data_IF_057516726797
#
_entry.id   IF_057516726797
#
_cell.length_a   1.000
_cell.length_b   1.000
_cell.length_c   1.000
_cell.angle_alpha   90.00
_cell.angle_beta   90.00
_cell.angle_gamma   90.00
#
_symmetry.space_group_name_H-M   'P 1'
#
loop_
_entity.id
_entity.type
_entity.pdbx_description
1 polymer ?
#
# COMPACT_ATOMS: atom_id res chain seq x y z
N UNK A 1 34.49 -29.26 3.64
CA UNK A 1 34.25 -29.18 5.24
C UNK A 1 34.40 -27.63 5.17
N UNK A 2 33.79 -26.74 5.32
CA UNK A 2 34.08 -25.35 5.84
C UNK A 2 34.43 -25.09 7.57
N UNK A 3 36.00 -24.68 7.28
CA UNK A 3 36.51 -24.27 8.54
C UNK A 3 35.64 -23.22 9.57
N UNK A 4 35.22 -23.95 11.04
CA UNK A 4 34.32 -22.68 11.38
C UNK A 4 35.31 -22.11 12.69
N UNK A 5 35.00 -21.17 12.45
CA UNK A 5 35.73 -20.22 13.08
C UNK A 5 35.41 -19.82 14.68
N UNK A 6 36.27 -19.60 15.30
CA UNK A 6 36.26 -19.55 16.89
C UNK A 6 34.96 -18.80 17.52
N UNK A 7 34.44 -18.40 17.02
CA UNK A 7 33.01 -17.22 16.89
C UNK A 7 31.67 -18.20 16.30
N UNK A 8 31.61 -19.42 15.86
CA UNK A 8 30.61 -20.16 15.45
C UNK A 8 29.77 -19.66 14.07
N UNK A 9 30.70 -18.98 13.53
CA UNK A 9 29.87 -19.01 12.24
C UNK A 9 30.82 -19.58 11.07
N UNK A 10 30.25 -20.18 10.39
CA UNK A 10 31.56 -20.33 8.94
C UNK A 10 32.22 -19.76 8.38
N UNK A 11 33.45 -20.26 7.87
CA UNK A 11 33.62 -19.31 7.47
C UNK A 11 33.18 -18.71 5.34
N UNK A 12 33.36 -18.09 5.04
CA UNK A 12 33.02 -17.72 3.69
C UNK A 12 33.08 -19.11 2.68
N UNK A 13 32.39 -18.60 1.96
CA UNK A 13 32.44 -20.08 0.98
C UNK A 13 33.83 -19.61 -0.01
N UNK A 14 34.41 -20.62 -0.81
CA UNK A 14 35.20 -20.34 -1.81
C UNK A 14 34.74 -19.25 -2.65
N UNK A 15 35.05 -18.30 -3.23
CA UNK A 15 34.94 -17.09 -3.97
C UNK A 15 33.65 -16.17 -3.99
N UNK A 16 33.62 -15.78 -2.20
CA UNK A 16 32.63 -15.21 -1.74
C UNK A 16 33.74 -14.28 -1.24
N UNK A 17 32.79 -13.41 -0.98
CA UNK A 17 33.04 -11.90 -0.22
C UNK A 17 33.35 -12.37 1.46
N UNK A 18 35.06 -12.19 2.12
CA UNK A 18 35.03 -12.05 3.58
C UNK A 18 34.86 -11.49 4.31
N UNK A 19 33.49 -10.22 3.83
CA UNK A 19 33.20 -9.20 4.60
C UNK A 19 32.01 -9.54 5.35
N UNK A 20 32.51 -9.78 6.73
CA UNK A 20 30.93 -9.77 8.04
C UNK A 20 30.20 -9.07 8.46
N UNK A 21 28.80 -9.19 8.06
CA UNK A 21 27.72 -8.36 7.78
C UNK A 21 27.29 -8.63 9.30
N UNK A 22 27.65 -8.13 10.33
CA UNK A 22 27.34 -8.00 11.60
C UNK A 22 25.57 -7.79 11.83
N UNK A 23 24.63 -7.23 10.56
CA UNK A 23 23.18 -6.79 10.97
C UNK A 23 22.76 -8.27 10.79
N UNK A 24 23.06 -9.10 9.88
CA UNK A 24 23.03 -10.45 9.29
C UNK A 24 23.30 -11.55 10.12
N UNK A 25 24.32 -11.27 10.85
CA UNK A 25 25.30 -12.19 11.69
C UNK A 25 25.73 -13.43 10.46
N UNK A 26 26.08 -13.05 9.49
CA UNK A 26 26.91 -14.04 8.42
C UNK A 26 28.24 -13.10 7.26
N UNK A 27 28.85 -14.12 6.92
CA UNK A 27 29.60 -13.13 6.02
C UNK A 27 28.65 -12.96 4.69
N UNK A 28 29.15 -12.25 3.31
CA UNK A 28 28.65 -11.38 2.28
C UNK A 28 28.49 -12.49 1.01
N UNK A 29 27.43 -12.73 0.94
CA UNK A 29 27.40 -13.90 -0.37
C UNK A 29 27.86 -13.81 -1.65
N UNK A 30 28.54 -12.20 -1.67
CA UNK A 30 28.92 -11.86 -3.25
C UNK A 30 30.09 -12.40 -3.69
N UNK A 31 30.05 -12.51 -5.26
CA UNK A 31 31.42 -13.44 -5.46
C UNK A 31 32.36 -11.93 -5.54
N UNK A 32 33.59 -12.92 -5.28
CA UNK A 32 34.76 -11.78 -5.50
C UNK A 32 35.27 -11.90 -6.91
N UNK A 33 36.04 -10.96 -7.36
CA UNK A 33 36.81 -10.55 -8.58
C UNK A 33 38.03 -11.97 -8.45
N UNK A 34 38.34 -12.36 -9.48
CA UNK A 34 39.50 -13.08 -9.52
C UNK A 34 40.99 -12.48 -8.89
N UNK A 35 41.36 -13.70 -7.61
CA UNK A 35 42.46 -12.49 -6.81
C UNK A 35 42.07 -11.68 -5.80
N UNK A 36 41.19 -11.48 -5.40
CA UNK A 36 40.51 -10.39 -4.30
C UNK A 36 39.28 -11.24 -3.50
N UNK A 37 39.70 -10.53 -1.98
CA UNK A 37 39.29 -10.79 -0.75
C UNK A 37 38.04 -10.31 -0.51
N UNK A 38 37.56 -9.13 -1.17
CA UNK A 38 36.00 -8.55 -1.03
C UNK A 38 35.47 -8.61 -2.16
N UNK A 39 34.15 -8.55 -2.09
CA UNK A 39 32.83 -8.15 -3.78
C UNK A 39 33.35 -6.33 -3.88
N UNK A 40 32.50 -6.25 -5.09
CA UNK A 40 32.73 -4.75 -5.91
C UNK A 40 32.03 -3.90 -4.38
N UNK A 41 31.04 -4.35 -3.24
CA UNK A 41 30.11 -3.79 -2.41
C UNK A 41 31.39 -3.25 -1.25
N UNK A 42 31.74 -4.05 -1.14
CA UNK A 42 33.14 -4.00 0.08
C UNK A 42 34.44 -3.83 -0.13
N UNK A 43 34.73 -3.48 -1.57
CA UNK A 43 36.39 -3.41 -1.81
C UNK A 43 36.94 -2.85 -0.86
N UNK A 44 36.38 -1.78 -0.09
CA UNK A 44 37.22 -1.06 0.89
C UNK A 44 37.33 -1.44 1.90
N UNK A 45 36.87 -2.68 2.35
CA UNK A 45 37.82 -3.44 3.37
C UNK A 45 39.07 -3.72 3.27
N UNK A 46 39.29 -4.25 2.23
CA UNK A 46 40.85 -4.21 1.52
C UNK A 46 41.46 -3.17 1.61
N UNK A 47 42.75 -2.77 2.16
CA UNK A 47 43.55 -2.06 2.06
C UNK A 47 44.88 -2.28 0.73
N UNK A 48 44.41 -2.76 0.12
CA UNK A 48 45.49 -3.00 -1.06
C UNK A 48 44.51 -2.70 -2.70
N UNK A 49 43.70 -1.77 -2.19
CA UNK A 49 42.99 -1.02 -4.01
C UNK A 49 43.18 0.11 -4.11
N UNK A 50 43.97 -0.20 -4.79
CA UNK A 50 44.40 1.04 -5.75
C UNK A 50 43.87 2.39 -6.56
N UNK A 51 42.12 2.17 -6.07
CA UNK A 51 41.05 3.29 -6.58
C UNK A 51 40.55 3.25 -5.44
N UNK A 52 40.62 4.88 -5.23
CA UNK A 52 39.87 5.40 -3.93
C UNK A 52 38.35 5.09 -4.35
N UNK A 53 37.20 4.87 -3.04
CA UNK A 53 36.01 4.95 -3.29
C UNK A 53 35.73 5.96 -2.29
N UNK A 54 34.47 7.39 -2.27
CA UNK A 54 34.48 7.89 -1.43
C UNK A 54 32.62 7.62 -1.49
N UNK A 55 31.95 7.92 -0.43
CA UNK A 55 30.50 7.70 -0.39
C UNK A 55 30.18 9.01 -1.67
N UNK A 56 28.57 8.48 -1.73
CA UNK A 56 28.34 9.10 -3.16
C UNK A 56 27.70 10.44 -2.42
N UNK A 57 27.89 11.11 -3.04
CA UNK A 57 26.92 12.89 -3.06
C UNK A 57 25.75 12.73 -3.02
N UNK A 58 24.89 11.29 -3.82
CA UNK A 58 23.83 11.80 -3.78
C UNK A 58 22.27 10.85 -3.06
N UNK A 59 23.59 9.69 -2.46
CA UNK A 59 23.50 8.98 -1.39
C UNK A 59 24.45 8.66 -0.19
N UNK A 60 24.79 8.55 0.88
CA UNK A 60 26.03 8.58 1.53
C UNK A 60 25.82 7.26 1.81
N UNK A 61 24.43 6.05 1.97
CA UNK A 61 24.62 5.05 2.12
C UNK A 61 25.55 3.78 0.91
N UNK A 62 25.88 4.26 0.00
CA UNK A 62 26.71 3.55 -1.15
C UNK A 62 27.76 4.49 -1.47
N UNK A 63 28.78 3.75 -2.07
CA UNK A 63 29.98 4.39 -2.17
C UNK A 63 30.34 3.84 -3.83
N UNK A 64 31.42 4.47 -4.16
CA UNK A 64 31.63 5.31 -5.44
C UNK A 64 32.98 5.19 -5.78
N UNK A 65 33.90 4.66 -6.98
CA UNK A 65 34.98 5.17 -7.29
C UNK A 65 35.66 6.44 -7.73
N UNK A 66 36.19 7.43 -6.68
CA UNK A 66 36.42 8.64 -6.92
C UNK A 66 36.51 9.14 -8.44
N UNK A 67 37.32 8.28 -9.10
CA UNK A 67 37.42 8.28 -10.49
C UNK A 67 36.56 8.59 -11.84
N UNK A 68 35.17 7.77 -10.72
CA UNK A 68 33.88 7.23 -12.06
C UNK A 68 33.03 7.73 -11.23
N UNK A 69 33.31 8.80 -10.69
CA UNK A 69 31.97 9.49 -9.77
C UNK A 69 30.86 10.54 -10.90
N UNK A 70 31.35 10.56 -11.96
CA UNK A 70 30.87 11.94 -12.85
C UNK A 70 29.73 10.36 -13.82
N UNK A 71 30.74 9.14 -14.07
CA UNK A 71 29.94 8.76 -14.46
C UNK A 71 28.87 7.63 -13.93
N UNK A 72 28.81 7.55 -12.83
CA UNK A 72 27.82 7.06 -11.40
C UNK A 72 26.77 8.45 -11.16
N UNK A 73 27.14 9.67 -11.14
CA UNK A 73 25.98 10.60 -11.02
C UNK A 73 24.84 10.77 -12.05
N UNK A 74 25.45 10.33 -13.23
CA UNK A 74 24.73 9.96 -14.77
C UNK A 74 23.50 8.71 -14.16
N UNK A 75 24.05 8.06 -13.79
CA UNK A 75 23.17 6.58 -13.90
C UNK A 75 23.05 6.66 -11.98
N UNK A 76 23.12 7.32 -10.97
CA UNK A 76 22.94 7.01 -10.13
C UNK A 76 21.42 6.93 -9.60
N UNK A 77 20.59 5.63 -9.12
CA UNK A 77 19.76 5.30 -8.70
C UNK A 77 19.05 6.54 -7.47
N UNK A 78 19.83 7.18 -6.73
CA UNK A 78 19.65 8.31 -5.82
C UNK A 78 19.48 9.79 -6.49
N UNK A 79 20.20 9.34 -7.82
CA UNK A 79 19.49 10.92 -8.54
C UNK A 79 17.87 10.98 -8.75
N UNK A 80 17.53 12.38 -8.83
CA UNK A 80 16.10 12.86 -8.58
C UNK A 80 15.68 12.85 -10.19
N UNK A 81 15.01 12.41 -10.68
CA UNK A 81 13.78 12.40 -11.55
C UNK A 81 13.49 13.02 -12.29
N UNK A 82 13.04 13.59 -13.25
CA UNK A 82 12.29 14.62 -13.63
C UNK A 82 10.47 14.19 -13.06
N UNK A 83 9.78 14.94 -12.79
CA UNK A 83 8.57 14.12 -12.17
C UNK A 83 7.15 14.87 -13.40
N UNK A 84 6.54 13.65 -13.13
CA UNK A 84 5.89 13.33 -14.48
C UNK A 84 4.75 14.37 -14.56
N UNK A 85 3.90 14.74 -15.21
CA UNK A 85 2.93 15.80 -15.51
C UNK A 85 1.68 15.84 -14.41
N UNK A 86 1.44 14.40 -14.23
CA UNK A 86 0.55 13.72 -13.03
C UNK A 86 0.70 13.85 -11.82
N UNK A 87 2.21 14.39 -11.37
CA UNK A 87 2.72 14.49 -10.16
C UNK A 87 2.39 16.12 -9.56
N UNK A 88 1.76 15.70 -8.29
CA UNK A 88 1.35 17.18 -7.65
C UNK A 88 1.57 17.15 -6.50
N UNK A 89 2.47 17.52 -5.63
CA UNK A 89 2.94 17.45 -4.01
C UNK A 89 1.78 17.49 -3.41
N UNK A 90 2.29 16.71 -3.10
CA UNK A 90 0.83 16.74 -1.73
C UNK A 90 -0.54 16.74 -1.94
N UNK A 91 -0.94 16.37 -2.93
CA UNK A 91 -2.44 16.94 -3.81
C UNK A 91 -3.52 15.83 -2.67
N UNK A 92 -3.08 14.75 -2.27
CA UNK A 92 -3.97 13.41 -1.75
C UNK A 92 -3.75 13.84 -0.48
N UNK A 93 -2.55 13.93 0.12
CA UNK A 93 -2.44 14.27 1.65
C UNK A 93 -3.52 14.60 2.85
N UNK A 94 -4.24 15.23 2.67
CA UNK A 94 -5.34 15.94 3.65
C UNK A 94 -4.79 17.07 3.84
N UNK A 95 -5.36 18.02 4.47
CA UNK A 95 -5.20 19.24 5.17
C UNK A 95 -4.03 18.89 6.75
N UNK A 96 -3.34 19.29 7.14
CA UNK A 96 -3.09 19.92 8.16
C UNK A 96 -3.68 20.37 9.44
N UNK A 97 -4.18 20.33 10.28
CA UNK A 97 -4.76 21.12 11.16
C UNK A 97 -4.16 20.87 12.43
N UNK A 98 -4.37 22.24 13.09
CA UNK A 98 -4.04 22.05 14.75
C UNK A 98 -3.78 21.21 15.70
N UNK A 99 -5.24 20.75 15.25
CA UNK A 99 -5.05 19.37 16.19
C UNK A 99 -4.27 18.62 15.66
N UNK A 100 -3.67 18.36 14.68
CA UNK A 100 -2.60 17.34 14.27
C UNK A 100 -1.29 17.29 15.03
N UNK A 101 -1.17 19.20 15.20
CA UNK A 101 0.16 19.28 16.14
C UNK A 101 0.28 19.18 16.95
N UNK A 102 -0.60 18.60 17.95
CA UNK A 102 -0.90 19.10 19.55
C UNK A 102 -0.83 17.62 19.48
N UNK A 103 -0.56 16.02 18.96
CA UNK A 103 -1.01 15.23 19.47
C UNK A 103 0.60 14.27 19.57
N UNK A 104 0.49 14.12 20.66
CA UNK A 104 1.55 13.20 21.80
C UNK A 104 1.70 12.01 21.52
N UNK A 105 2.31 11.51 20.65
CA UNK A 105 2.21 9.79 20.27
C UNK A 105 2.63 8.95 21.74
N UNK A 106 1.19 8.65 22.68
CA UNK A 106 1.60 7.55 23.78
C UNK A 106 1.20 6.04 22.66
N UNK A 107 2.16 5.66 23.47
CA UNK A 107 2.05 4.11 23.55
C UNK A 107 0.93 3.31 24.25
N UNK A 108 0.31 2.44 23.41
CA UNK A 108 -0.78 1.44 24.88
C UNK A 108 -0.19 1.32 25.96
N UNK A 109 1.49 0.92 26.02
CA UNK A 109 2.11 0.69 26.76
C UNK A 109 2.10 1.49 27.71
N UNK A 110 2.43 2.78 27.60
CA UNK A 110 2.52 3.74 28.69
C UNK A 110 1.23 4.45 28.95
N UNK A 111 -0.13 3.85 28.91
CA UNK A 111 -1.26 4.07 29.57
C UNK A 111 -1.75 3.55 30.67
N UNK A 112 -2.39 4.50 30.92
CA UNK A 112 -2.85 3.96 32.54
C UNK A 112 -4.32 3.08 32.46
N UNK A 113 -4.33 2.08 33.11
CA UNK A 113 -5.47 1.10 33.01
C UNK A 113 -7.18 1.81 32.77
N UNK A 114 -7.50 2.84 33.64
CA UNK A 114 -8.35 4.18 33.70
C UNK A 114 -8.76 4.64 32.60
N UNK A 115 -7.78 5.04 31.71
CA UNK A 115 -7.54 6.14 30.18
C UNK A 115 -7.93 4.76 29.35
N UNK A 116 -7.32 3.62 29.51
CA UNK A 116 -7.33 2.66 28.39
C UNK A 116 -9.31 2.24 28.20
N UNK A 117 -9.41 2.04 29.95
CA UNK A 117 -11.11 1.54 29.79
C UNK A 117 -11.83 2.99 29.65
N UNK A 118 -11.31 4.37 29.85
CA UNK A 118 -12.25 5.00 28.81
C UNK A 118 -12.51 5.08 27.11
N UNK A 119 -11.39 4.95 26.66
CA UNK A 119 -11.05 4.91 25.74
C UNK A 119 -11.92 3.95 24.86
N UNK A 120 -12.19 2.54 25.73
CA UNK A 120 -12.94 1.42 25.37
C UNK A 120 -14.76 1.67 25.51
N UNK A 121 -14.99 2.79 26.48
CA UNK A 121 -16.26 3.30 26.84
C UNK A 121 -16.26 4.31 25.68
N UNK A 122 -15.57 5.10 25.38
CA UNK A 122 -15.62 5.80 24.07
C UNK A 122 -15.80 5.31 22.48
N UNK A 123 -14.93 4.06 22.62
CA UNK A 123 -15.18 3.07 21.35
C UNK A 123 -16.50 3.03 21.61
N UNK A 124 -17.20 2.10 22.48
CA UNK A 124 -18.15 0.94 22.58
C UNK A 124 -19.25 2.20 22.47
N UNK A 125 -19.24 3.62 22.87
CA UNK A 125 -20.60 4.49 22.52
C UNK A 125 -20.31 5.20 20.64
N UNK A 126 -19.04 5.39 20.61
CA UNK A 126 -18.81 5.62 19.12
C UNK A 126 -19.55 4.65 17.70
N UNK A 127 -19.62 3.80 18.06
CA UNK A 127 -20.13 2.44 17.21
C UNK A 127 -21.48 2.26 17.42
N UNK A 128 -22.02 2.36 18.79
CA UNK A 128 -23.97 2.55 18.35
C UNK A 128 -24.24 3.11 16.96
N UNK A 129 -25.42 1.98 17.16
CA UNK A 129 -26.33 2.64 16.13
C UNK A 129 -25.15 1.95 14.32
N UNK A 130 -24.16 1.68 14.39
CA UNK A 130 -23.22 0.91 13.29
C UNK A 130 -23.53 -0.06 13.42
N UNK A 131 -23.97 -0.53 11.82
CA UNK A 131 -23.39 -2.31 11.66
C UNK A 131 -22.27 -2.71 12.17
N UNK A 132 -22.29 -3.55 13.38
CA UNK A 132 -20.77 -4.08 13.42
C UNK A 132 -20.58 -5.18 12.79
N UNK A 133 -21.70 -5.68 11.80
CA UNK A 133 -21.61 -7.35 11.53
C UNK A 133 -21.60 -7.06 10.14
N UNK A 134 -20.23 -6.59 9.37
CA UNK A 134 -20.63 -6.64 7.50
C UNK A 134 -21.20 -7.73 7.00
N UNK A 135 -21.93 -7.73 5.89
CA UNK A 135 -22.74 -8.93 5.50
C UNK A 135 -20.98 -9.87 4.99
N UNK A 136 -21.99 -11.40 4.68
CA UNK A 136 -20.69 -12.58 4.61
C UNK A 136 -20.55 -12.30 2.65
N UNK A 137 -19.81 -12.27 2.05
CA UNK A 137 -20.33 -12.21 0.35
C UNK A 137 -18.95 -13.26 0.30
N UNK A 138 -18.91 -14.79 0.27
CA UNK A 138 -17.75 -15.47 -0.16
C UNK A 138 -18.02 -15.76 -1.81
N UNK A 139 -17.68 -15.10 -2.44
CA UNK A 139 -17.76 -15.36 -3.83
C UNK A 139 -16.52 -15.77 -4.46
N UNK A 140 -16.62 -16.46 -5.74
CA UNK A 140 -14.95 -16.60 -6.44
C UNK A 140 -15.99 -16.99 -7.60
N UNK A 141 -14.76 -16.08 -8.32
CA UNK A 141 -14.66 -15.95 -10.02
C UNK A 141 -14.14 -16.90 -10.17
N UNK A 142 -15.30 -17.25 -11.79
CA UNK A 142 -14.43 -18.74 -12.58
C UNK A 142 -12.82 -18.56 -13.21
N UNK A 143 -12.70 -17.43 -13.23
CA UNK A 143 -11.51 -16.83 -13.98
C UNK A 143 -10.26 -17.47 -13.37
N UNK A 144 -9.94 -17.98 -11.93
CA UNK A 144 -8.92 -18.13 -11.10
C UNK A 144 -9.23 -19.45 -11.08
N UNK A 145 -10.65 -20.34 -11.76
CA UNK A 145 -10.46 -22.24 -11.10
C UNK A 145 -9.44 -22.73 -11.51
N UNK A 146 -8.58 -22.17 -12.68
CA UNK A 146 -7.65 -23.51 -12.89
C UNK A 146 -6.30 -23.08 -11.94
N UNK A 147 -6.28 -21.52 -11.94
CA UNK A 147 -5.14 -21.14 -11.08
C UNK A 147 -5.37 -21.77 -9.37
N UNK A 148 -6.37 -21.64 -9.08
CA UNK A 148 -6.76 -22.20 -7.92
C UNK A 148 -6.46 -23.74 -7.61
N UNK A 149 -6.76 -24.83 -8.64
CA UNK A 149 -6.18 -25.92 -8.58
C UNK A 149 -5.22 -26.45 -8.94
N UNK A 150 -4.09 -25.49 -9.69
CA UNK A 150 -2.83 -25.79 -9.48
C UNK A 150 -2.04 -26.20 -8.22
N UNK A 151 -1.87 -27.93 -8.69
CA UNK A 151 -1.20 -28.54 -7.28
C UNK A 151 0.25 -28.20 -7.30
N UNK A 152 1.00 -27.12 -8.35
CA UNK A 152 2.35 -26.21 -7.54
C UNK A 152 2.26 -25.22 -6.90
N UNK A 153 1.16 -24.75 -6.52
CA UNK A 153 1.15 -23.77 -5.96
C UNK A 153 1.46 -23.71 -4.06
N UNK A 154 2.09 -23.48 -3.52
CA UNK A 154 2.46 -23.02 -2.06
C UNK A 154 1.49 -22.47 -1.14
N UNK A 155 1.06 -22.60 -0.07
CA UNK A 155 0.37 -21.84 0.78
C UNK A 155 -0.14 -20.36 0.90
N UNK A 156 1.06 -19.84 0.48
CA UNK A 156 1.03 -18.40 0.72
C UNK A 156 0.35 -18.11 -1.01
N UNK A 157 0.57 -18.52 -1.86
CA UNK A 157 0.29 -18.39 -3.50
C UNK A 157 -1.31 -18.64 -3.02
N UNK A 158 -1.68 -19.94 -2.80
CA UNK A 158 -3.07 -20.40 -2.77
C UNK A 158 -3.90 -19.45 -1.58
N UNK A 159 -3.32 -18.68 -0.55
CA UNK A 159 -4.56 -17.65 -0.21
C UNK A 159 -4.64 -16.63 -1.22
N UNK A 160 -3.23 -16.18 -1.36
CA UNK A 160 -3.48 -14.93 -2.64
C UNK A 160 -4.80 -15.00 -3.46
N UNK A 161 -4.54 -15.99 -4.42
CA UNK A 161 -5.38 -16.64 -5.14
C UNK A 161 -6.81 -16.59 -4.63
N UNK A 162 -7.00 -17.18 -3.57
CA UNK A 162 -8.73 -17.07 -3.02
C UNK A 162 -8.83 -15.51 -2.50
N UNK A 163 -8.27 -14.65 -2.44
CA UNK A 163 -8.25 -13.51 -2.18
C UNK A 163 -9.07 -12.49 -3.65
N UNK A 164 -8.05 -12.88 -4.54
CA UNK A 164 -8.41 -11.98 -5.35
C UNK A 164 -9.68 -13.02 -6.29
N UNK A 165 -9.54 -14.06 -6.17
CA UNK A 165 -10.97 -15.00 -6.55
C UNK A 165 -12.29 -13.94 -6.20
N UNK A 166 -12.38 -14.05 -4.79
CA UNK A 166 -13.18 -13.84 -3.73
C UNK A 166 -13.63 -11.81 -4.56
N UNK A 167 -12.59 -10.97 -4.35
CA UNK A 167 -12.41 -9.70 -4.86
C UNK A 167 -13.10 -9.69 -6.19
N UNK A 168 -13.08 -10.49 -7.73
CA UNK A 168 -13.42 -10.37 -8.63
C UNK A 168 -14.65 -11.23 -8.44
N UNK A 169 -15.30 -11.86 -7.49
CA UNK A 169 -16.65 -12.51 -7.83
C UNK A 169 -17.47 -11.28 -6.87
N UNK A 170 -16.97 -10.47 -5.98
CA UNK A 170 -17.45 -9.44 -5.29
C UNK A 170 -18.18 -8.39 -6.85
N UNK A 171 -17.23 -8.13 -7.54
CA UNK A 171 -17.31 -6.98 -8.52
C UNK A 171 -17.86 -7.32 -9.62
N UNK A 172 -17.63 -9.15 -10.13
CA UNK A 172 -19.46 -9.15 -11.22
C UNK A 172 -20.62 -9.33 -10.34
N UNK A 173 -20.73 -9.70 -8.98
CA UNK A 173 -21.95 -9.36 -8.65
C UNK A 173 -22.30 -8.01 -8.37
N UNK A 174 -21.83 -7.43 -8.18
CA UNK A 174 -21.79 -5.83 -8.22
C UNK A 174 -21.60 -4.63 -10.09
N UNK A 175 -21.59 -5.92 -11.02
CA UNK A 175 -21.36 -5.50 -12.29
C UNK A 175 -20.53 -4.31 -12.51
N UNK A 176 -19.00 -4.61 -11.87
CA UNK A 176 -18.09 -3.58 -12.05
C UNK A 176 -17.44 -4.51 -12.83
N UNK A 177 -17.10 -5.31 -13.61
CA UNK A 177 -16.41 -6.07 -14.73
C UNK A 177 -17.49 -5.83 -15.83
N UNK A 178 -16.43 -4.78 -16.75
CA UNK A 178 -17.47 -4.94 -18.06
C UNK A 178 -16.39 -4.15 -19.15
N UNK A 179 -17.22 -3.87 -20.19
CA UNK A 179 -16.62 -3.10 -21.44
C UNK A 179 -16.22 -1.53 -21.29
N UNK A 180 -15.72 -0.92 -21.82
CA UNK A 180 -15.99 0.39 -21.52
C UNK A 180 -15.14 1.05 -20.64
N UNK A 181 -14.66 0.26 -20.11
CA UNK A 181 -13.77 0.91 -18.66
C UNK A 181 -12.26 1.10 -18.37
N UNK A 182 -11.68 2.07 -17.34
CA UNK A 182 -10.38 1.95 -17.23
C UNK A 182 -10.55 1.37 -15.58
N UNK A 183 -9.95 0.59 -15.33
CA UNK A 183 -9.62 -0.44 -14.22
C UNK A 183 -8.41 0.42 -13.51
N UNK A 184 -8.18 0.77 -12.51
CA UNK A 184 -7.31 1.76 -11.37
C UNK A 184 -6.70 0.92 -10.52
N UNK A 185 -5.64 0.35 -10.68
CA UNK A 185 -4.92 -0.74 -9.19
C UNK A 185 -4.48 0.34 -8.39
N UNK A 186 -4.80 0.47 -7.42
CA UNK A 186 -4.03 1.14 -6.51
C UNK A 186 -3.09 0.69 -5.41
N UNK A 187 -2.01 0.72 -5.46
CA UNK A 187 -0.68 -0.05 -4.73
C UNK A 187 -0.74 -1.73 -5.27
N UNK A 188 -0.55 -1.49 -6.54
CA UNK A 188 -0.89 -2.51 -7.80
C UNK A 188 0.37 -3.36 -7.68
N UNK A 189 1.64 -3.31 -6.84
CA UNK A 189 2.42 -4.48 -6.48
C UNK A 189 3.12 -4.75 -7.85
N UNK A 190 2.77 -6.39 -8.00
CA UNK A 190 3.09 -7.40 -9.25
C UNK A 190 2.47 -6.85 -10.00
N UNK A 191 0.70 -6.42 -10.12
CA UNK A 191 -0.55 -6.02 -11.16
C UNK A 191 -1.17 -6.99 -11.38
N UNK A 192 -1.12 -8.34 -9.87
CA UNK A 192 -1.64 -9.32 -10.53
C UNK A 192 -3.28 -8.90 -10.70
N UNK A 193 -3.72 -8.36 -9.79
CA UNK A 193 -5.64 -8.17 -9.48
C UNK A 193 -5.60 -7.86 -11.06
N UNK A 194 -5.03 -6.56 -11.50
CA UNK A 194 -5.51 -6.13 -12.92
C UNK A 194 -5.30 -7.11 -14.14
N UNK A 195 -3.98 -8.19 -14.01
CA UNK A 195 -3.92 -9.47 -14.35
C UNK A 195 -5.52 -10.49 -14.70
N UNK A 196 -6.03 -10.56 -13.60
CA UNK A 196 -7.02 -11.17 -13.66
C UNK A 196 -8.08 -11.02 -13.94
N UNK A 197 -8.37 -9.34 -13.68
CA UNK A 197 -9.86 -8.85 -14.42
C UNK A 197 -9.55 -8.65 -15.41
N UNK A 198 -8.21 -8.63 -16.77
CA UNK A 198 -8.59 -8.61 -17.80
C UNK A 198 -8.66 -10.39 -18.09
N UNK A 199 -8.12 -11.36 -17.58
CA UNK A 199 -8.20 -12.73 -17.86
C UNK A 199 -9.86 -12.69 -17.97
N UNK A 200 -10.55 -11.91 -16.75
CA UNK A 200 -12.23 -12.60 -16.42
C UNK A 200 -12.48 -11.38 -17.89
N UNK A 201 -12.14 -10.15 -18.41
CA UNK A 201 -12.67 -9.55 -19.56
C UNK A 201 -12.19 -9.50 -20.55
N UNK A 202 -11.45 -11.28 -21.19
CA UNK A 202 -10.92 -11.58 -22.63
C UNK A 202 -11.63 -10.85 -23.76
N UNK A 203 -12.75 -11.41 -23.40
CA UNK A 203 -13.52 -10.95 -24.57
C UNK A 203 -14.05 -9.51 -24.63
N UNK A 204 -13.80 -8.47 -23.50
CA UNK A 204 -14.47 -7.49 -23.11
C UNK A 204 -14.03 -6.24 -24.89
N UNK A 205 -14.61 -5.43 -24.55
CA UNK A 205 -14.15 -4.48 -25.72
C UNK A 205 -13.78 -3.32 -24.94
N UNK A 206 -12.16 -2.83 -25.24
CA UNK A 206 -12.42 -1.41 -24.56
C UNK A 206 -12.05 -0.88 -23.56
N UNK A 207 -11.22 -2.16 -22.58
CA UNK A 207 -10.66 -2.45 -20.99
C UNK A 207 -8.95 -1.60 -20.92
N UNK A 208 -8.89 -0.85 -20.13
CA UNK A 208 -8.09 0.10 -19.94
C UNK A 208 -7.52 -0.52 -18.49
N UNK A 209 -6.56 -0.83 -18.13
CA UNK A 209 -5.36 -0.68 -17.19
C UNK A 209 -4.54 0.05 -16.47
N UNK A 210 -4.82 1.11 -15.50
CA UNK A 210 -4.03 1.65 -14.66
C UNK A 210 -3.57 1.33 -13.74
N UNK A 211 -1.88 0.74 -13.72
CA UNK A 211 -1.10 0.52 -12.06
C UNK A 211 -0.38 1.22 -11.71
N UNK A 212 -1.24 1.62 -10.19
CA UNK A 212 -0.36 2.74 -9.45
C UNK A 212 0.71 2.24 -8.74
N UNK A 213 1.78 2.66 -8.43
CA UNK A 213 2.94 1.82 -7.47
C UNK A 213 3.88 2.55 -7.12
N UNK A 214 4.33 3.22 -5.88
CA UNK A 214 5.15 3.73 -5.30
C UNK A 214 7.09 3.38 -5.61
N UNK A 215 7.03 1.90 -5.44
CA UNK A 215 7.79 1.03 -5.48
C UNK A 215 8.08 0.61 -6.99
N UNK A 216 9.31 0.21 -7.33
CA UNK A 216 10.12 -0.50 -8.51
C UNK A 216 9.85 -2.09 -7.60
N UNK A 217 8.61 -3.03 -8.71
CA UNK A 217 8.51 -4.06 -8.14
C UNK A 217 9.59 -5.06 -9.45
N UNK A 218 9.84 -6.59 -8.94
CA UNK A 218 10.46 -7.29 -9.71
C UNK A 218 9.36 -8.31 -10.26
N UNK A 219 9.39 -9.08 -11.06
CA UNK A 219 7.86 -9.84 -12.02
C UNK A 219 6.99 -9.51 -11.96
N UNK A 220 6.93 -8.57 -12.68
CA UNK A 220 5.56 -7.76 -13.08
C UNK A 220 5.09 -8.44 -13.66
N UNK A 221 3.25 -8.32 -13.36
CA UNK A 221 2.80 -9.47 -14.87
C UNK A 221 2.33 -8.82 -16.07
N UNK A 222 2.25 -7.48 -16.17
CA UNK A 222 1.94 -6.12 -17.07
C UNK A 222 2.06 -6.78 -18.23
N UNK A 223 3.64 -7.15 -18.24
CA UNK A 223 3.85 -7.30 -19.71
C UNK A 223 3.25 -8.93 -20.32
N UNK A 224 2.74 -9.51 -19.82
CA UNK A 224 2.21 -10.89 -20.30
C UNK A 224 0.84 -10.61 -21.16
N UNK A 225 -0.02 -9.16 -21.16
CA UNK A 225 -0.79 -8.75 -21.59
C UNK A 225 -0.42 -8.64 -22.96
N UNK A 226 -0.47 -8.79 -24.03
CA UNK A 226 -0.35 -8.52 -25.85
C UNK A 226 -1.57 -8.76 -26.64
N UNK A 227 -2.27 -8.34 -26.10
CA UNK A 227 -4.47 -8.07 -27.01
C UNK A 227 -4.19 -6.79 -27.64
N UNK A 228 -4.74 -6.93 -28.58
CA UNK A 228 -4.70 -5.46 -29.58
C UNK A 228 -5.51 -4.35 -28.54
N UNK A 229 -6.44 -4.57 -27.52
CA UNK A 229 -7.41 -4.12 -27.56
C UNK A 229 -7.57 -3.29 -25.98
N UNK A 230 -6.53 -4.29 -24.95
CA UNK A 230 -6.34 -3.73 -23.87
C UNK A 230 -5.49 -3.31 -23.82
N UNK A 231 -5.07 -2.09 -22.98
CA UNK A 231 -3.70 -1.28 -22.58
C UNK A 231 -3.60 -1.33 -21.27
N UNK A 232 -1.98 -1.50 -20.96
CA UNK A 232 -1.23 -1.87 -19.54
C UNK A 232 -0.68 -0.77 -18.97
N UNK A 233 -1.15 0.26 -18.64
CA UNK A 233 -0.07 1.89 -18.12
C UNK A 233 0.49 1.11 -16.54
N UNK A 234 1.67 1.55 -16.49
CA UNK A 234 1.83 1.59 -15.07
C UNK A 234 2.42 2.74 -14.55
N UNK A 235 2.09 3.76 -13.42
CA UNK A 235 2.67 4.44 -13.11
C UNK A 235 3.29 4.21 -11.82
N UNK A 236 4.79 4.77 -11.65
CA UNK A 236 5.91 4.50 -10.36
C UNK A 236 5.38 5.97 -10.04
N UNK A 237 4.46 6.29 -8.63
CA UNK A 237 4.64 7.46 -7.96
C UNK A 237 3.40 7.02 -6.92
N UNK A 238 4.22 7.81 -5.89
CA UNK A 238 3.16 7.69 -4.47
C UNK A 238 1.45 8.49 -4.93
N UNK A 239 1.01 7.61 -4.41
CA UNK A 239 -0.40 8.05 -4.17
C UNK A 239 -1.07 9.19 -3.46
N UNK A 240 -0.17 9.68 -2.68
CA UNK A 240 0.00 11.06 -2.14
C UNK A 240 -0.06 11.69 -3.32
N UNK A 241 0.77 11.66 -4.19
CA UNK A 241 1.34 13.00 -5.45
C UNK A 241 0.53 13.11 -6.73
N UNK A 242 -0.44 12.04 -6.42
CA UNK A 242 -0.95 11.81 -7.92
C UNK A 242 -1.87 12.34 -8.12
N UNK A 243 -2.10 13.35 -9.27
CA UNK A 243 -2.93 14.12 -9.53
C UNK A 243 -3.84 13.02 -10.94
N UNK A 244 -5.20 12.17 -10.81
CA UNK A 244 -5.18 11.20 -12.29
C UNK A 244 -6.15 12.41 -13.08
N UNK A 245 -6.73 13.69 -13.14
CA UNK A 245 -6.85 14.49 -14.02
C UNK A 245 -5.83 14.94 -15.14
N UNK A 246 -4.90 14.35 -14.65
CA UNK A 246 -3.20 14.92 -15.26
C UNK A 246 -2.73 13.94 -15.88
N UNK A 247 -3.02 12.17 -15.84
CA UNK A 247 -2.79 11.39 -16.75
C UNK A 247 -3.28 11.11 -18.12
N UNK A 248 -2.52 11.15 -18.91
CA UNK A 248 -2.81 11.63 -20.24
C UNK A 248 -3.58 10.73 -20.78
N UNK A 249 -3.49 9.51 -20.35
CA UNK A 249 -4.75 8.56 -21.19
C UNK A 249 -5.76 8.65 -20.20
N UNK A 250 -5.97 8.89 -19.95
CA UNK A 250 -7.26 9.17 -19.15
C UNK A 250 -7.86 10.32 -19.35
N UNK A 251 -7.22 11.55 -19.73
CA UNK A 251 -7.86 12.28 -20.22
C UNK A 251 -8.21 12.30 -21.51
N UNK A 252 -7.07 11.64 -22.74
CA UNK A 252 -7.65 10.91 -23.82
C UNK A 252 -8.76 10.38 -24.37
N UNK A 253 -9.04 9.06 -23.29
CA UNK A 253 -9.82 7.74 -23.66
C UNK A 253 -11.31 8.24 -22.66
N UNK A 254 -11.24 9.03 -21.40
CA UNK A 254 -12.04 9.11 -21.02
C UNK A 254 -13.36 8.40 -20.17
N UNK A 255 -13.12 7.33 -20.37
CA UNK A 255 -13.51 6.05 -19.63
C UNK A 255 -13.95 5.94 -18.37
N UNK A 256 -14.85 5.04 -17.81
CA UNK A 256 -15.39 5.30 -16.54
C UNK A 256 -14.61 4.60 -15.69
N UNK A 257 -13.88 5.11 -14.69
CA UNK A 257 -12.77 4.50 -13.45
C UNK A 257 -13.76 3.53 -12.71
N UNK A 258 -12.58 2.28 -12.68
CA UNK A 258 -13.52 1.42 -11.36
C UNK A 258 -12.01 1.51 -10.74
N UNK A 259 -11.80 1.55 -9.68
CA UNK A 259 -11.02 1.92 -8.57
C UNK A 259 -10.89 0.28 -8.03
N UNK A 260 -9.64 -0.65 -8.32
CA UNK A 260 -9.24 -1.61 -7.81
C UNK A 260 -8.47 -1.20 -6.50
N UNK A 261 -8.62 -2.50 -5.48
CA UNK A 261 -6.90 -2.45 -4.82
C UNK A 261 -6.75 -4.27 -3.79
N UNK A 262 -5.88 -4.68 -3.82
CA UNK A 262 -5.43 -6.08 -3.05
C UNK A 262 -4.77 -5.38 -1.91
N UNK A 263 -5.01 -5.04 -0.79
CA UNK A 263 -4.23 -4.85 0.36
C UNK A 263 -3.81 -3.53 0.15
N UNK A 264 -4.80 -1.85 0.18
CA UNK A 264 -3.91 -1.33 0.40
C UNK A 264 -3.93 -0.66 1.88
N UNK A 265 -2.48 -0.76 1.95
CA UNK A 265 -1.74 -0.76 3.55
C UNK A 265 -1.93 0.76 4.44
N UNK A 266 -2.74 0.84 5.58
CA UNK A 266 -2.56 2.11 5.86
C UNK A 266 -3.03 2.87 5.32
N UNK A 267 -2.30 4.15 5.66
CA UNK A 267 -2.62 5.72 4.51
C UNK A 267 -3.13 5.27 2.98
N UNK A 268 -2.79 4.25 2.32
CA UNK A 268 -2.68 4.07 0.91
C UNK A 268 -4.13 4.38 0.61
N UNK A 269 -5.44 3.64 1.35
CA UNK A 269 -6.47 3.80 1.08
C UNK A 269 -7.18 5.19 1.69
N UNK A 270 -6.89 5.88 2.54
CA UNK A 270 -7.46 7.09 2.56
C UNK A 270 -6.72 8.31 1.36
N UNK A 271 -5.64 7.85 1.35
CA UNK A 271 -4.89 8.76 0.12
C UNK A 271 -5.63 8.59 -1.64
N UNK A 272 -5.83 7.21 -1.83
CA UNK A 272 -6.78 6.94 -2.77
C UNK A 272 -8.26 7.44 -3.00
N UNK A 273 -8.72 7.02 -1.74
CA UNK A 273 -10.18 7.97 -1.96
C UNK A 273 -9.98 9.22 -2.36
N UNK A 274 -8.91 10.12 -1.47
CA UNK A 274 -8.81 11.27 -2.19
C UNK A 274 -8.48 11.85 -3.31
N UNK A 275 -7.65 10.55 -3.77
CA UNK A 275 -7.10 10.80 -5.47
C UNK A 275 -8.42 10.72 -6.54
N UNK A 276 -9.10 10.14 -5.55
CA UNK A 276 -10.47 9.55 -6.62
C UNK A 276 -11.74 10.67 -6.53
N UNK A 277 -11.71 11.37 -5.53
CA UNK A 277 -13.08 12.21 -4.96
C UNK A 277 -12.12 13.85 -4.79
N UNK A 278 -11.52 14.10 -4.30
CA UNK A 278 -11.45 15.04 -3.75
C UNK A 278 -10.49 16.23 -5.37
N UNK A 279 -10.90 17.36 -5.80
CA UNK A 279 -10.70 18.27 -6.71
C UNK A 279 -9.40 18.99 -6.44
N UNK A 280 -8.52 19.31 -7.01
CA UNK A 280 -7.61 20.48 -6.62
C UNK A 280 -8.66 21.64 -6.75
N UNK A 281 -8.55 22.64 -6.00
CA UNK A 281 -9.46 23.71 -5.67
C UNK A 281 -8.40 24.94 -6.76
N UNK A 282 -7.77 24.46 -7.18
CA UNK A 282 -6.35 25.61 -7.13
C UNK A 282 -6.22 26.49 -8.32
N UNK A 283 -7.43 25.75 -9.07
CA UNK A 283 -7.47 26.39 -10.64
C UNK A 283 -8.16 28.02 -10.52
N UNK A 284 -8.58 28.27 -9.25
CA UNK A 284 -9.73 29.62 -9.40
C UNK A 284 -8.87 30.80 -8.52
N UNK A 285 -7.57 30.41 -8.04
CA UNK A 285 -7.09 31.86 -7.19
C UNK A 285 -5.88 31.91 -8.17
N UNK A 286 -5.58 31.80 -9.38
CA UNK A 286 -4.01 31.97 -9.78
C UNK A 286 -4.19 32.08 -11.81
N UNK A 287 -5.79 32.90 -11.48
CA UNK A 287 -5.66 34.01 -13.26
C UNK A 287 -4.80 35.50 -12.61
N UNK A 288 -3.78 35.28 -13.34
CA UNK A 288 -3.17 36.37 -13.04
C UNK A 288 -4.23 38.12 -13.68
N UNK A 289 -4.30 38.82 -13.39
CA UNK A 289 -4.98 40.27 -13.40
C UNK A 289 -5.16 40.18 -14.97
N UNK A 290 -6.25 39.92 -16.20
CA UNK A 290 -5.93 40.52 -17.34
C UNK A 290 -5.46 41.41 -17.89
N UNK A 291 -4.22 41.48 -18.09
CA UNK A 291 -3.22 42.54 -19.08
C UNK A 291 -4.60 43.32 -19.68
N UNK A 292 -4.60 44.54 -19.56
CA UNK A 292 -5.45 45.54 -20.56
C UNK A 292 -4.40 45.11 -21.70
N UNK A 293 -4.76 45.05 -22.83
CA UNK A 293 -4.56 44.73 -23.89
C UNK A 293 -4.66 46.12 -24.23
N UNK A 294 -3.69 47.41 -24.91
CA UNK A 294 -3.80 48.12 -26.11
C UNK A 294 -3.65 47.60 -27.12
N UNK A 295 -4.50 47.94 -28.29
CA UNK A 295 -5.06 47.53 -29.95
C UNK A 295 -3.79 48.07 -29.97
N UNK A 296 -2.94 47.39 -31.03
CA UNK A 296 -2.04 47.56 -32.41
C UNK A 296 -2.38 46.20 -33.20
N UNK A 297 -2.38 46.27 -34.65
CA UNK A 297 -2.84 45.78 -35.28
C UNK A 297 -1.98 44.59 -35.93
N UNK A 298 -2.39 43.01 -36.00
CA UNK A 298 -1.72 42.30 -37.43
C UNK A 298 -0.91 41.61 -36.54
N UNK A 299 -1.70 39.96 -36.73
CA UNK A 299 -1.04 38.93 -36.10
C UNK A 299 -1.55 37.94 -36.08
N UNK A 300 -1.92 36.64 -36.78
CA UNK A 300 -2.76 35.63 -36.98
C UNK A 300 -3.00 34.49 -35.44
N UNK A 301 -4.49 34.58 -35.67
CA UNK A 301 -4.76 34.61 -34.06
C UNK A 301 -4.92 32.86 -33.80
N UNK A 302 -3.82 32.37 -33.23
CA UNK A 302 -3.58 31.21 -32.56
C UNK A 302 -4.86 31.11 -31.50
N UNK A 303 -5.95 30.64 -31.38
CA UNK A 303 -6.62 30.65 -30.68
C UNK A 303 -5.95 29.15 -29.26
N UNK A 304 -5.42 29.59 -28.00
CA UNK A 304 -5.33 29.26 -27.37
C UNK A 304 -6.49 28.63 -26.46
N UNK A 305 -6.99 27.39 -26.96
CA UNK A 305 -8.02 26.86 -26.53
C UNK A 305 -8.00 27.07 -24.78
N UNK A 306 -9.19 27.37 -23.98
CA UNK A 306 -8.97 27.29 -22.45
C UNK A 306 -9.24 25.52 -22.58
N UNK A 307 -8.13 24.82 -21.99
CA UNK A 307 -8.26 23.22 -21.33
C UNK A 307 -9.03 23.36 -20.22
N UNK A 308 -10.75 23.16 -20.51
CA UNK A 308 -11.10 22.55 -19.39
C UNK A 308 -10.80 21.29 -19.40
N UNK A 309 -10.01 20.51 -18.21
CA UNK A 309 -9.68 19.71 -18.00
C UNK A 309 -11.08 18.76 -17.34
N UNK A 310 -11.75 17.76 -18.47
CA UNK A 310 -12.71 16.93 -18.75
C UNK A 310 -12.92 16.01 -16.96
N UNK A 311 -13.82 15.98 -16.54
CA UNK A 311 -13.63 15.04 -14.93
C UNK A 311 -13.38 13.54 -14.99
N UNK A 312 -12.47 13.15 -13.92
CA UNK A 312 -12.34 11.73 -14.26
C UNK A 312 -13.54 11.20 -13.66
N UNK A 313 -14.73 10.43 -14.32
CA UNK A 313 -15.77 10.21 -14.11
C UNK A 313 -15.61 8.72 -13.27
N UNK A 314 -15.97 8.38 -12.20
CA UNK A 314 -15.59 7.22 -11.20
C UNK A 314 -17.04 6.49 -11.02
N UNK A 315 -17.13 5.46 -11.41
CA UNK A 315 -18.43 4.25 -12.02
C UNK A 315 -18.17 3.51 -10.62
N UNK A 316 -17.08 2.99 -9.84
CA UNK A 316 -17.35 2.17 -8.94
C UNK A 316 -15.87 2.00 -8.15
N UNK A 317 -15.87 1.22 -6.79
CA UNK A 317 -14.70 0.88 -6.24
C UNK A 317 -15.10 -0.48 -5.65
N UNK A 318 -13.68 -1.08 -5.35
CA UNK A 318 -13.72 -2.39 -4.77
C UNK A 318 -12.23 -2.20 -4.22
N UNK A 319 -11.82 -2.24 -2.90
CA UNK A 319 -10.73 -2.02 -2.03
C UNK A 319 -10.98 -2.90 -1.21
N UNK A 320 -10.16 -4.36 -0.54
CA UNK A 320 -9.55 -5.11 0.33
C UNK A 320 -8.83 -4.19 1.48
N UNK A 321 -9.64 -3.84 2.93
CA UNK A 321 -8.47 -3.25 3.85
C UNK A 321 -8.11 -4.18 4.64
N UNK A 322 -6.89 -3.02 5.27
CA UNK A 322 -6.33 -4.02 5.96
C UNK A 322 -5.28 -2.17 6.51
N UNK A 323 -4.35 -3.20 7.24
CA UNK A 323 -3.35 -2.35 8.23
C UNK A 323 -4.02 -1.06 8.63
N UNK A 324 -4.85 -0.75 10.02
CA UNK A 324 -5.58 -0.35 10.24
C UNK A 324 -4.97 0.83 10.96
N UNK A 325 -3.60 -0.23 11.76
CA UNK A 325 -2.85 0.39 12.51
C UNK A 325 -1.41 1.11 11.81
N UNK A 326 -1.79 1.66 10.47
CA UNK A 326 -0.75 2.29 9.73
C UNK A 326 -1.58 3.68 9.08
N UNK A 327 -2.98 4.00 9.76
CA UNK A 327 -3.49 5.30 9.15
C UNK A 327 -2.50 6.01 9.95
N UNK A 328 -3.02 7.11 8.93
CA UNK A 328 -2.40 8.20 9.86
C UNK A 328 -3.67 9.32 9.59
N UNK A 329 -3.64 9.95 10.87
CA UNK A 329 -4.76 11.15 11.06
C UNK A 329 -4.93 11.90 10.15
N UNK A 330 -3.85 12.67 9.64
CA UNK A 330 -3.41 13.54 8.25
C UNK A 330 -4.24 13.15 7.23
N UNK A 331 -4.22 11.74 6.52
CA UNK A 331 -4.47 11.46 5.46
C UNK A 331 -5.99 11.11 5.83
N UNK A 332 -6.16 10.29 6.73
CA UNK A 332 -7.75 9.74 7.05
C UNK A 332 -8.82 10.86 6.32
N UNK A 333 -9.60 10.26 5.70
CA UNK A 333 -10.95 10.49 5.19
C UNK A 333 -12.28 10.97 5.97
N UNK A 334 -12.13 10.09 7.30
CA UNK A 334 -13.47 10.28 7.88
C UNK A 334 -13.19 11.26 8.97
N UNK A 335 -12.26 12.28 8.92
CA UNK A 335 -12.69 13.25 10.26
C UNK A 335 -13.59 13.70 10.46
N UNK A 336 -14.93 13.84 10.15
CA UNK A 336 -16.05 14.59 10.14
C UNK A 336 -17.08 13.59 10.71
N UNK A 337 -16.88 12.56 10.08
CA UNK A 337 -17.68 11.02 10.91
C UNK A 337 -17.06 11.00 12.49
N UNK A 338 -15.90 11.07 12.66
CA UNK A 338 -15.19 11.09 14.05
C UNK A 338 -15.71 12.01 14.84
N UNK A 339 -15.50 13.12 14.58
CA UNK A 339 -15.85 14.61 14.95
C UNK A 339 -17.77 14.48 15.51
N UNK A 340 -18.29 14.22 14.37
CA UNK A 340 -19.78 13.75 14.80
C UNK A 340 -19.93 12.99 15.86
N UNK A 341 -18.99 11.42 16.08
CA UNK A 341 -19.08 10.58 17.57
C UNK A 341 -18.43 11.16 18.75
N UNK A 342 -18.00 12.72 18.41
CA UNK A 342 -17.09 13.47 19.59
C UNK A 342 -15.83 12.54 20.13
N UNK A 343 -15.40 12.19 18.99
CA UNK A 343 -14.01 11.77 18.67
C UNK A 343 -13.10 13.00 17.62
N UNK A 344 -11.75 12.74 18.39
CA UNK A 344 -10.51 13.84 17.03
C UNK A 344 -9.70 12.92 17.26
N UNK A 345 -8.40 13.60 17.00
CA UNK A 345 -7.16 12.95 16.58
C UNK A 345 -6.71 12.23 17.55
N UNK A 346 -6.78 12.38 18.85
CA UNK A 346 -6.14 11.89 19.72
C UNK A 346 -6.97 10.12 19.95
N UNK A 347 -8.22 10.12 19.94
CA UNK A 347 -9.21 8.88 19.97
C UNK A 347 -8.62 8.49 19.06
N UNK A 348 -8.60 8.39 17.42
CA UNK A 348 -8.11 8.07 16.14
C UNK A 348 -6.85 7.47 16.75
N UNK A 349 -5.79 8.36 16.68
CA UNK A 349 -4.22 7.73 17.28
C UNK A 349 -4.12 6.29 18.52
N UNK A 350 -5.01 6.26 19.79
CA UNK A 350 -5.34 5.45 19.87
C UNK A 350 -6.20 4.24 19.15
N UNK A 351 -7.39 4.30 18.81
CA UNK A 351 -8.03 2.92 18.32
C UNK A 351 -6.99 2.56 16.73
N UNK A 352 -6.19 3.62 16.28
CA UNK A 352 -5.35 2.91 15.45
C UNK A 352 -4.40 1.60 15.81
N UNK A 353 -4.09 2.20 16.95
CA UNK A 353 -2.98 1.20 17.42
C UNK A 353 -3.81 0.16 17.76
N UNK A 354 -4.67 0.81 18.96
CA UNK A 354 -5.68 -1.37 19.46
C UNK A 354 -6.34 -1.59 18.29
N UNK A 355 -6.63 -1.20 17.23
CA UNK A 355 -6.91 -2.10 15.81
C UNK A 355 -5.78 -3.54 15.83
N UNK A 356 -4.55 -3.10 15.85
CA UNK A 356 -3.84 -4.18 16.02
C UNK A 356 -4.46 -5.53 16.86
N UNK A 357 -5.10 -5.40 17.94
CA UNK A 357 -5.76 -6.15 18.86
C UNK A 357 -6.90 -7.25 18.29
N UNK A 358 -6.81 -6.72 17.00
CA UNK A 358 -7.80 -7.93 15.97
C UNK A 358 -6.98 -8.97 16.25
N UNK A 359 -5.89 -9.11 15.76
CA UNK A 359 -5.56 -10.26 15.51
C UNK A 359 -4.31 -11.57 17.04
N UNK A 360 -4.94 -10.58 18.33
CA UNK A 360 -3.99 -10.92 19.46
C UNK A 360 -3.89 -12.49 19.76
N UNK A 361 -5.61 -12.93 19.48
CA UNK A 361 -5.91 -14.63 19.43
C UNK A 361 -5.22 -15.51 18.48
N UNK A 362 -5.00 -15.29 17.80
CA UNK A 362 -4.30 -16.24 16.90
C UNK A 362 -3.05 -16.63 17.16
N UNK A 363 -2.05 -15.85 17.57
CA UNK A 363 -0.80 -16.40 18.20
C UNK A 363 -0.74 -17.74 19.34
N UNK A 364 -2.07 -17.51 20.25
CA UNK A 364 -1.96 -18.63 21.04
C UNK A 364 -2.23 -20.35 20.44
N UNK A 365 -2.95 -20.18 19.21
CA UNK A 365 -3.27 -21.39 18.31
C UNK A 365 -2.25 -21.98 17.88
N UNK A 366 -1.56 -20.85 17.31
CA UNK A 366 0.14 -21.13 17.14
C UNK A 366 0.82 -22.56 17.76
N UNK A 367 0.90 -21.51 19.24
CA UNK A 367 2.02 -22.33 20.17
C UNK A 367 1.41 -23.31 20.73
N UNK A 368 -0.35 -23.74 20.55
CA UNK A 368 -0.89 -24.60 21.35
C UNK A 368 -0.11 -26.21 20.68
N UNK A 369 -0.82 -25.58 19.19
CA UNK A 369 -0.65 -26.64 18.10
C UNK A 369 0.52 -27.28 17.52
N UNK A 370 1.65 -26.69 18.08
CA UNK A 370 3.59 -27.18 17.61
C UNK A 370 4.20 -27.33 19.09
N UNK A 371 4.00 -27.73 20.12
CA UNK A 371 4.98 -27.80 21.55
C UNK A 371 6.06 -28.24 21.09
N UNK A 372 6.73 -28.64 19.79
CA UNK A 372 7.83 -29.13 19.52
C UNK A 372 8.75 -28.85 18.30
N UNK A 373 8.31 -27.58 18.21
CA UNK A 373 9.73 -26.89 16.68
C UNK A 373 10.16 -25.38 17.35
N UNK A 374 10.68 -25.73 18.76
CA UNK A 374 11.77 -24.39 19.11
C UNK A 374 12.95 -24.91 18.67
N UNK A 375 13.66 -24.41 17.80
CA UNK A 375 14.98 -24.64 16.90
C UNK A 375 15.09 -25.99 15.94
N UNK A 376 15.10 -25.19 14.40
CA UNK A 376 15.66 -25.37 13.74
C UNK A 376 15.46 -24.71 12.28
N UNK A 377 16.30 -23.46 12.36
CA UNK A 377 15.63 -22.33 10.96
C UNK A 377 15.66 -23.50 9.96
N UNK A 378 14.84 -23.89 9.08
CA UNK A 378 14.76 -24.02 7.81
C UNK A 378 14.66 -23.35 7.05
N UNK A 379 15.51 -22.04 6.56
CA UNK A 379 15.84 -21.65 5.61
C UNK A 379 15.48 -22.26 3.91
N UNK A 380 14.77 -22.39 3.31
CA UNK A 380 14.03 -22.63 2.00
C UNK A 380 14.06 -20.93 1.42
N UNK A 381 15.42 -20.46 0.71
CA UNK A 381 15.17 -19.31 -0.07
C UNK A 381 14.51 -19.40 -1.06
N UNK A 382 12.82 -19.28 -1.11
CA UNK A 382 12.51 -18.63 -2.47
C UNK A 382 12.49 -17.50 -2.45
N UNK A 383 12.39 -17.30 -3.94
CA UNK A 383 12.38 -16.36 -4.42
C UNK A 383 11.24 -15.14 -4.30
N UNK A 384 11.80 -13.60 -3.89
CA UNK A 384 10.87 -12.46 -4.43
C UNK A 384 9.39 -11.83 -3.79
N UNK A 385 9.31 -13.04 -2.58
CA UNK A 385 7.88 -12.86 -1.69
C UNK A 385 7.54 -11.21 -1.23
N UNK A 386 6.22 -11.19 -1.74
CA UNK A 386 5.49 -9.94 -0.77
C UNK A 386 5.62 -9.86 0.42
N UNK A 387 6.11 -9.02 1.22
CA UNK A 387 6.43 -9.23 2.90
C UNK A 387 4.56 -9.08 2.98
N UNK A 388 3.72 -9.36 3.29
CA UNK A 388 2.48 -9.09 3.93
C UNK A 388 3.10 -8.79 5.40
N UNK A 389 2.39 -7.38 6.09
CA UNK A 389 2.32 -6.86 7.15
C UNK A 389 1.49 -7.95 7.66
N UNK A 390 2.06 -9.43 8.66
CA UNK A 390 1.30 -9.34 9.64
C UNK A 390 1.76 -8.29 10.79
N UNK A 391 0.67 -7.79 11.36
CA UNK A 391 1.24 -6.76 12.34
C UNK A 391 1.93 -6.56 13.42
N UNK A 392 2.72 -5.61 13.51
CA UNK A 392 3.74 -5.69 14.74
C UNK A 392 3.13 -5.67 15.47
N UNK A 393 3.08 -7.02 16.36
CA UNK A 393 2.61 -7.09 17.79
C UNK A 393 3.30 -5.69 18.78
N UNK A 394 3.06 -4.89 19.10
CA UNK A 394 3.29 -4.06 20.15
C UNK A 394 3.24 -5.13 21.44
N UNK A 395 4.40 -5.12 22.24
CA UNK A 395 3.86 -6.54 23.19
C UNK A 395 3.26 -5.34 24.32
N UNK A 396 1.96 -6.12 24.32
CA UNK A 396 1.01 -5.56 24.97
C UNK A 396 1.60 -5.76 26.66
N UNK A 397 2.06 -4.56 27.47
CA UNK A 397 2.33 -4.92 28.87
C UNK A 397 2.06 -6.07 29.77
N UNK A 398 2.73 -6.61 30.68
CA UNK A 398 1.77 -7.69 31.30
C UNK A 398 1.35 -7.28 32.42
N UNK A 399 1.37 -6.08 33.07
CA UNK A 399 0.36 -5.16 33.95
C UNK A 399 -0.96 -4.89 32.97
N UNK A 400 -1.22 -4.62 31.83
CA UNK A 400 -1.89 -4.43 31.24
C UNK A 400 -3.42 -5.94 30.69
N UNK A 401 -2.05 -6.93 30.61
CA UNK A 401 -2.84 -8.45 30.02
C UNK A 401 -3.91 -8.70 31.73
N UNK A 402 -3.50 -8.44 33.20
CA UNK A 402 -4.81 -8.38 33.23
C UNK A 402 -5.57 -7.63 33.58
N UNK A 403 -5.57 -6.50 32.91
CA UNK A 403 -7.15 -5.75 33.03
C UNK A 403 -7.83 -6.38 31.43
N UNK A 404 -7.46 -6.86 30.93
CA UNK A 404 -8.74 -7.04 29.69
C UNK A 404 -8.37 -8.24 28.85
N UNK A 405 -9.09 -9.31 29.00
CA UNK A 405 -9.12 -10.33 28.43
C UNK A 405 -8.58 -10.51 26.98
N UNK A 406 -7.88 -11.64 26.43
CA UNK A 406 -7.46 -12.18 24.93
C UNK A 406 -8.68 -11.53 23.97
N UNK A 407 -9.88 -12.17 24.52
CA UNK A 407 -10.93 -12.20 23.70
C UNK A 407 -11.77 -10.56 23.43
N UNK A 408 -11.49 -10.55 24.71
CA UNK A 408 -11.80 -8.43 24.75
C UNK A 408 -11.02 -7.91 24.01
N UNK A 409 -10.04 -8.03 24.33
CA UNK A 409 -9.30 -6.97 22.91
C UNK A 409 -9.26 -7.85 21.73
N UNK A 410 -9.53 -8.80 21.01
CA UNK A 410 -9.64 -8.81 19.38
C UNK A 410 -11.14 -7.92 19.55
N UNK A 411 -11.80 -8.36 20.06
CA UNK A 411 -13.22 -7.76 20.24
C UNK A 411 -13.09 -6.16 19.86
N UNK A 412 -12.64 -5.34 21.07
CA UNK A 412 -11.98 -4.01 20.47
C UNK A 412 -11.23 -3.94 19.83
N UNK A 413 -9.98 -4.37 19.38
CA UNK A 413 -9.99 -4.25 17.87
C UNK A 413 -10.50 -4.21 16.97
N UNK A 414 -11.07 -5.34 16.67
CA UNK A 414 -12.43 -5.35 15.66
C UNK A 414 -13.20 -3.48 15.83
N UNK A 415 -13.86 -3.54 16.92
CA UNK A 415 -14.66 -2.44 16.99
C UNK A 415 -13.78 -1.21 16.16
N UNK A 416 -12.41 -0.98 16.27
CA UNK A 416 -11.41 0.12 16.00
C UNK A 416 -11.52 0.35 14.77
N UNK A 417 -11.14 -1.55 14.28
CA UNK A 417 -10.83 -1.68 13.20
C UNK A 417 -12.06 -0.61 11.77
N UNK A 418 -13.66 -1.54 12.68
CA UNK A 418 -15.15 -0.94 11.99
C UNK A 418 -15.05 0.21 11.80
N UNK A 419 -15.10 0.93 13.17
CA UNK A 419 -15.00 2.61 13.26
C UNK A 419 -14.03 3.28 12.35
N UNK A 420 -12.79 3.02 12.13
CA UNK A 420 -12.35 3.85 10.83
C UNK A 420 -12.87 3.18 9.65
N UNK A 421 -13.49 2.36 9.32
CA UNK A 421 -14.12 2.11 7.86
C UNK A 421 -14.75 2.63 7.83
N UNK A 422 -16.12 2.75 8.81
CA UNK A 422 -17.72 3.39 9.00
C UNK A 422 -16.98 5.09 8.39
N UNK A 423 -15.78 5.32 9.38
CA UNK A 423 -15.69 6.87 8.30
C UNK A 423 -15.18 7.24 7.12
N UNK A 424 -14.58 5.71 6.26
CA UNK A 424 -14.52 5.74 5.16
C UNK A 424 -16.01 5.52 4.13
N UNK A 425 -16.66 4.90 4.76
CA UNK A 425 -18.59 5.05 4.04
C UNK A 425 -19.01 5.92 4.63
N UNK A 426 -18.85 7.01 5.41
CA UNK A 426 -19.51 8.19 5.16
C UNK A 426 -18.80 9.16 4.71
N UNK A 427 -17.61 9.74 4.55
CA UNK A 427 -16.49 9.94 3.39
C UNK A 427 -17.43 9.76 1.94
N UNK A 428 -17.52 8.25 1.65
CA UNK A 428 -18.22 7.94 -0.06
C UNK A 428 -19.30 8.16 -0.03
N UNK A 429 -20.38 8.51 1.16
CA UNK A 429 -21.86 8.77 1.28
C UNK A 429 -21.79 10.71 0.70
N UNK A 430 -21.11 11.10 1.96
CA UNK A 430 -21.20 12.50 1.02
C UNK A 430 -20.38 12.48 -0.34
N UNK A 431 -20.14 11.74 -1.21
CA UNK A 431 -19.26 11.70 -2.16
C UNK A 431 -20.57 11.32 -3.39
N UNK A 432 -22.20 11.35 -2.75
CA UNK A 432 -23.12 10.51 -4.17
C UNK A 432 -22.89 8.98 -4.13
N UNK A 433 -21.94 8.31 -3.32
CA UNK A 433 -21.92 7.05 -3.34
C UNK A 433 -22.67 6.08 -2.24
N UNK A 434 -23.39 5.18 -2.90
CA UNK A 434 -23.55 3.88 -2.00
C UNK A 434 -22.49 2.79 -1.76
N UNK A 435 -21.96 3.20 -0.74
CA UNK A 435 -20.53 2.33 -0.10
C UNK A 435 -21.47 0.87 0.88
N UNK A 436 -20.54 0.06 0.98
CA UNK A 436 -21.08 -1.27 1.52
C UNK A 436 -19.46 -1.88 2.46
N UNK A 437 -19.31 -2.02 3.47
CA UNK A 437 -18.61 -3.11 3.83
C UNK A 437 -18.94 -4.87 3.76
N UNK A 438 -18.47 -5.44 3.32
CA UNK A 438 -18.56 -7.47 3.25
C UNK A 438 -17.38 -8.06 3.68
N UNK A 439 -17.94 -8.95 4.62
CA UNK A 439 -16.53 -10.02 5.02
C UNK A 439 -16.64 -11.00 3.00
N UNK A 440 -15.37 -10.73 2.99
CA UNK A 440 -15.25 -11.13 1.32
C UNK A 440 -13.76 -12.28 1.39
N UNK A 441 -13.60 -12.62 2.51
CA UNK A 441 -13.21 -14.20 2.64
C UNK A 441 -13.31 -14.51 4.15
N UNK A 442 -12.91 -15.56 4.13
CA UNK A 442 -13.48 -15.86 5.56
C UNK A 442 -12.11 -16.24 6.66
N UNK A 443 -12.20 -15.87 7.50
CA UNK A 443 -10.96 -15.88 8.60
C UNK A 443 -9.67 -16.87 8.58
N UNK A 444 -10.12 -17.97 8.14
CA UNK A 444 -8.97 -18.82 8.09
C UNK A 444 -7.87 -18.59 6.93
N UNK A 445 -8.28 -17.79 5.87
CA UNK A 445 -7.65 -17.03 4.74
C UNK A 445 -6.87 -16.10 5.01
N UNK A 446 -7.93 -14.91 5.77
CA UNK A 446 -7.30 -13.89 5.84
C UNK A 446 -7.50 -13.33 7.19
N UNK A 447 -7.33 -12.72 8.43
CA UNK A 447 -7.53 -11.73 9.12
C UNK A 447 -7.90 -10.30 8.37
N UNK A 448 -7.45 -10.00 7.24
CA UNK A 448 -7.59 -8.73 6.59
C UNK A 448 -9.04 -8.92 5.74
N UNK A 449 -10.06 -9.44 5.95
CA UNK A 449 -10.92 -9.84 4.99
C UNK A 449 -12.40 -9.26 4.83
N UNK A 450 -11.97 -7.68 5.15
CA UNK A 450 -13.08 -6.52 5.04
C UNK A 450 -13.12 -6.11 3.59
N UNK A 451 -13.86 -5.93 2.33
CA UNK A 451 -14.05 -5.57 1.39
C UNK A 451 -14.92 -4.16 1.22
N UNK A 452 -14.47 -2.95 1.15
CA UNK A 452 -14.74 -1.49 1.04
C UNK A 452 -15.20 -1.51 -0.49
N UNK A 453 -16.88 -1.55 -0.66
CA UNK A 453 -17.01 -1.37 -2.35
C UNK A 453 -18.22 -0.03 -2.24
N UNK A 454 -18.65 0.51 -3.28
CA UNK A 454 -18.92 1.53 -3.86
C UNK A 454 -19.33 1.95 -5.39
N UNK A 455 -21.02 2.08 -4.98
CA UNK A 455 -21.59 2.43 -6.63
C UNK A 455 -21.77 4.14 -6.48
N UNK A 456 -21.63 4.55 -7.77
CA UNK A 456 -22.99 5.93 -7.64
C UNK A 456 -24.15 5.59 -7.18
N UNK A 457 -24.64 6.67 -6.51
CA UNK A 457 -26.38 6.72 -5.75
C UNK A 457 -27.16 6.86 -6.87
#
# INVERSE_FOLDING_TARGET
MAAVTSDGVSAPLPGRCGFYVVKKKRYCKMVVGKGKTFCGEHGNADSDSERKRIPCPLDPKHTVFEDSLSKHLKKCNSKEKPKPVYYVKDINAGSVTEEEIAIDEVSIAERSKEELYRLIQKLKTAVKGLNTEPDTSLLSHPALNEALNDPKNGNFAFKHLKQQASILGNMEALELLGPERCYVEFGAGKGKLSHWIHVALQEAENVHFLLVERSSTRFKVDGKHKNTDSTFDRLQVDIQHLDLSRVPFLQEKQLPVIAVGKHLCGAATDLALRCLFERSAKDKDNEPPTKRIKLQEGGEEVMQGSESSEEVVVSGLTVALCCHHRCEWRHYVGKDFFRERGLGATEFSAFQRMSSWATCGMNRVKSSLNPEKSSHDIKYEEEGEEVEHEGSSENFPDHLNNAISAEERERVGRLCKMLIDHGRLHYLQQRGFKPSLRFYTSWDVSLENVLLTALPS
#
